data_IF_760618326773
#
_entry.id   IF_760618326773
#
_cell.length_a   1.000
_cell.length_b   1.000
_cell.length_c   1.000
_cell.angle_alpha   90.00
_cell.angle_beta   90.00
_cell.angle_gamma   90.00
#
_symmetry.space_group_name_H-M   'P 1'
#
loop_
_entity.id
_entity.type
_entity.pdbx_description
1 polymer ?
#
# COMPACT_ATOMS: atom_id res chain seq x y z
N UNK A 1 11.45 7.59 10.46
CA UNK A 1 12.04 8.74 10.41
C UNK A 1 11.39 9.38 9.30
N UNK A 2 11.94 10.73 9.04
CA UNK A 2 11.56 11.22 7.35
C UNK A 2 11.63 10.49 6.34
N UNK A 3 10.56 10.73 5.42
CA UNK A 3 10.97 9.98 4.00
C UNK A 3 10.69 10.33 3.08
N UNK A 4 9.83 11.69 3.03
CA UNK A 4 10.05 12.61 1.83
C UNK A 4 8.66 13.90 2.04
N UNK A 5 8.22 13.94 1.22
CA UNK A 5 6.57 14.90 1.10
C UNK A 5 6.51 15.38 -0.15
N UNK A 6 4.95 14.59 0.25
CA UNK A 6 4.26 14.58 -1.40
C UNK A 6 4.38 16.45 -2.12
N UNK A 7 3.73 16.18 -3.24
CA UNK A 7 3.14 17.24 -3.92
C UNK A 7 2.68 18.26 -3.36
N UNK A 8 1.33 17.84 -2.65
CA UNK A 8 0.30 18.68 -2.02
C UNK A 8 0.95 18.37 -0.67
N UNK A 9 2.08 18.81 -0.04
CA UNK A 9 2.62 19.03 0.79
C UNK A 9 2.44 18.04 2.08
N UNK A 10 2.08 16.66 2.15
CA UNK A 10 1.94 15.78 2.67
C UNK A 10 3.19 14.73 3.23
N UNK A 11 3.53 15.28 4.63
CA UNK A 11 4.75 14.23 5.18
C UNK A 11 5.10 13.05 5.40
N UNK A 12 5.75 12.19 4.55
CA UNK A 12 5.59 10.59 4.57
C UNK A 12 7.23 10.22 5.38
N UNK A 13 6.75 9.75 6.05
CA UNK A 13 7.62 8.55 7.25
C UNK A 13 7.73 6.83 6.48
N UNK A 14 9.20 6.57 6.64
CA UNK A 14 9.35 5.26 6.44
C UNK A 14 10.03 4.75 8.18
N UNK A 15 8.97 3.46 8.50
CA UNK A 15 8.72 2.77 9.26
C UNK A 15 9.60 1.45 9.71
N UNK A 16 10.36 1.15 10.55
CA UNK A 16 11.65 0.33 10.39
C UNK A 16 10.97 -0.94 10.90
N UNK A 17 10.52 -2.45 11.11
CA UNK A 17 10.44 -3.57 11.32
C UNK A 17 11.51 -3.80 12.00
N UNK A 18 11.76 -4.59 12.92
CA UNK A 18 13.10 -5.84 13.35
C UNK A 18 12.01 -6.87 14.35
N UNK A 19 12.84 -8.04 14.20
CA UNK A 19 12.60 -9.02 14.88
C UNK A 19 13.56 -9.39 15.63
N UNK A 20 13.18 -10.45 16.45
CA UNK A 20 14.57 -11.06 17.46
C UNK A 20 15.78 -11.60 16.82
N UNK A 21 15.01 -11.91 15.46
CA UNK A 21 16.51 -12.74 15.01
C UNK A 21 17.44 -11.84 13.95
N UNK A 22 17.13 -10.66 14.39
CA UNK A 22 17.63 -9.51 13.10
C UNK A 22 17.07 -9.05 11.68
N UNK A 23 15.73 -9.74 11.48
CA UNK A 23 15.15 -9.51 10.00
C UNK A 23 14.54 -8.45 9.72
N UNK A 24 14.84 -7.61 8.81
CA UNK A 24 14.18 -6.12 8.84
C UNK A 24 13.67 -5.97 8.06
N UNK A 25 12.51 -5.17 7.95
CA UNK A 25 11.22 -4.64 6.95
C UNK A 25 11.21 -3.13 7.35
N UNK A 26 11.55 -2.47 6.25
CA UNK A 26 10.86 -1.38 5.81
C UNK A 26 9.61 -0.42 5.18
N UNK A 27 8.92 0.01 5.74
CA UNK A 27 7.62 0.10 5.17
C UNK A 27 7.13 1.76 5.61
N UNK A 28 6.89 2.55 3.96
CA UNK A 28 6.63 3.75 4.00
C UNK A 28 4.87 3.98 4.10
N UNK A 29 4.80 4.83 4.97
CA UNK A 29 3.44 5.42 5.05
C UNK A 29 2.74 6.19 4.12
N UNK A 30 3.45 6.13 2.71
CA UNK A 30 2.98 6.54 1.04
C UNK A 30 2.63 5.28 0.81
N UNK A 31 1.66 4.89 -0.04
CA UNK A 31 1.31 3.53 -0.69
C UNK A 31 1.35 2.79 0.08
N UNK A 32 1.51 2.64 1.71
CA UNK A 32 1.78 1.31 2.57
C UNK A 32 3.34 0.87 2.12
N UNK A 33 3.92 1.02 1.58
CA UNK A 33 4.96 0.67 0.52
C UNK A 33 6.19 -0.05 1.25
N UNK A 34 6.31 -1.73 1.11
CA UNK A 34 7.54 -2.25 1.50
C UNK A 34 8.82 -1.81 0.77
N UNK A 35 9.44 -0.96 1.00
CA UNK A 35 10.84 -0.26 0.67
C UNK A 35 11.85 -1.35 0.66
N UNK A 36 11.96 -2.10 1.61
CA UNK A 36 13.20 -2.61 1.84
C UNK A 36 12.65 -4.15 2.66
N UNK A 37 12.79 -5.52 2.51
CA UNK A 37 13.89 -6.47 2.96
C UNK A 37 14.74 -7.23 3.29
N UNK A 38 15.44 -7.11 4.35
CA UNK A 38 16.45 -7.94 4.67
C UNK A 38 16.68 -8.95 5.06
N UNK A 39 17.14 -9.85 4.55
CA UNK A 39 17.16 -11.13 5.07
C UNK A 39 18.61 -11.96 5.09
N UNK A 40 19.28 -12.57 5.62
CA UNK A 40 20.46 -13.35 6.10
C UNK A 40 20.51 -14.18 4.93
N UNK A 41 21.74 -14.46 4.13
CA UNK A 41 22.32 -15.07 3.18
C UNK A 41 22.74 -16.26 4.16
N UNK A 42 23.78 -17.12 3.27
CA UNK A 42 23.95 -18.45 4.00
C UNK A 42 25.08 -18.15 4.78
N UNK A 43 25.77 -17.12 5.15
CA UNK A 43 26.78 -16.59 6.05
C UNK A 43 26.22 -15.94 7.12
N UNK A 44 24.92 -15.78 6.72
CA UNK A 44 24.48 -14.22 7.71
C UNK A 44 24.06 -13.06 7.63
N UNK A 45 24.87 -12.38 6.21
CA UNK A 45 25.27 -11.31 5.72
C UNK A 45 23.38 -11.12 5.80
N UNK A 46 23.24 -9.84 5.97
CA UNK A 46 21.49 -9.27 5.85
C UNK A 46 21.68 -8.42 4.41
N UNK A 47 20.92 -8.97 3.11
CA UNK A 47 21.12 -8.08 2.22
C UNK A 47 19.07 -8.12 1.53
N UNK A 48 19.21 -6.88 1.56
CA UNK A 48 17.79 -6.61 1.03
C UNK A 48 17.32 -7.76 -0.70
N UNK A 49 16.15 -8.02 -0.20
CA UNK A 49 15.83 -8.98 -1.38
C UNK A 49 14.38 -8.25 -2.51
N UNK A 50 14.06 -6.82 -1.78
CA UNK A 50 12.85 -6.60 -2.73
C UNK A 50 13.42 -5.62 -3.77
N UNK A 51 12.56 -5.01 -4.69
CA UNK A 51 13.26 -3.99 -5.96
C UNK A 51 12.83 -2.92 -5.35
N UNK A 52 13.46 -1.64 -5.14
CA UNK A 52 13.22 -0.65 -4.78
C UNK A 52 13.61 0.77 -4.98
N UNK A 53 13.55 2.18 -4.69
CA UNK A 53 14.50 3.01 -5.26
C UNK A 53 15.79 3.43 -3.91
N UNK A 54 16.99 3.94 -4.30
CA UNK A 54 18.09 4.64 -3.41
C UNK A 54 17.02 5.68 -2.97
N UNK A 55 16.36 6.55 -3.98
CA UNK A 55 15.79 7.98 -3.58
C UNK A 55 14.32 7.75 -2.93
N UNK A 56 14.08 8.36 -1.91
CA UNK A 56 12.63 8.57 -1.75
C UNK A 56 12.18 9.29 -2.63
N UNK A 57 12.26 10.32 -3.30
CA UNK A 57 11.45 10.70 -4.10
C UNK A 57 11.12 10.15 -5.30
N UNK A 58 11.76 9.37 -5.85
CA UNK A 58 11.42 8.33 -7.02
C UNK A 58 10.16 7.46 -6.67
N UNK A 59 9.40 7.15 -5.28
CA UNK A 59 8.51 6.51 -5.20
C UNK A 59 7.14 7.74 -5.49
N UNK A 60 7.49 8.92 -5.71
CA UNK A 60 6.37 9.47 -5.57
C UNK A 60 6.20 9.78 -7.30
N UNK A 61 6.79 9.55 -8.50
CA UNK A 61 6.92 9.49 -9.79
C UNK A 61 6.07 8.82 -10.09
N UNK A 62 5.42 9.32 -11.56
CA UNK A 62 5.03 8.10 -12.63
C UNK A 62 5.50 7.14 -12.50
N UNK A 63 6.76 6.78 -12.38
CA UNK A 63 7.24 5.79 -12.86
C UNK A 63 7.66 4.99 -11.76
N UNK A 64 6.96 4.83 -10.61
CA UNK A 64 7.11 4.09 -9.20
C UNK A 64 7.22 2.85 -9.57
N UNK A 65 6.46 2.12 -10.53
CA UNK A 65 6.33 0.76 -11.36
C UNK A 65 5.40 -0.01 -10.24
N UNK A 66 4.65 0.77 -9.01
CA UNK A 66 3.89 0.14 -7.92
C UNK A 66 4.93 -0.79 -7.29
N UNK A 67 6.66 -0.55 -6.67
CA UNK A 67 7.37 -1.24 -6.35
C UNK A 67 6.71 -1.09 -4.72
N UNK A 68 6.53 -2.31 -4.42
CA UNK A 68 6.17 -2.91 -2.65
C UNK A 68 4.46 -2.27 -2.25
N UNK A 69 3.77 -1.69 -3.04
CA UNK A 69 3.13 -0.88 -2.65
C UNK A 69 1.70 -1.80 -2.70
N UNK A 70 0.78 -1.20 -2.02
CA UNK A 70 -0.62 -2.01 -1.59
C UNK A 70 -1.67 -1.09 -2.66
N UNK A 71 -1.87 -1.80 -3.23
CA UNK A 71 -2.90 -1.50 -4.61
C UNK A 71 -4.34 -1.60 -4.76
N UNK A 72 -4.95 -0.55 -5.22
CA UNK A 72 -6.16 -0.27 -4.95
C UNK A 72 -7.29 0.64 -4.91
N UNK A 73 -8.59 0.67 -5.11
CA UNK A 73 -9.30 -0.01 -4.94
C UNK A 73 -9.31 -1.45 -5.33
N UNK A 74 -9.25 -1.42 -6.25
CA UNK A 74 -9.46 -3.02 -7.28
C UNK A 74 -8.06 -2.88 -8.29
N UNK A 75 -7.36 -4.35 -7.35
CA UNK A 75 -5.94 -4.24 -8.13
C UNK A 75 -6.48 -5.07 -9.76
N UNK A 76 -5.59 -5.18 -10.52
CA UNK A 76 -5.47 -5.04 -11.50
C UNK A 76 -6.85 -4.17 -12.64
N UNK A 77 -6.95 -4.90 -13.78
CA UNK A 77 -7.45 -4.29 -14.58
C UNK A 77 -9.28 -4.42 -14.81
N UNK A 78 -9.79 -3.03 -15.30
CA UNK A 78 -11.18 -3.19 -15.15
C UNK A 78 -11.85 -3.08 -16.73
N UNK A 79 -12.17 -3.80 -17.65
CA UNK A 79 -12.46 -3.64 -19.11
C UNK A 79 -13.49 -2.07 -18.97
N UNK A 80 -12.65 -1.28 -20.26
CA UNK A 80 -13.37 -0.02 -20.55
C UNK A 80 -13.91 0.96 -19.39
N UNK A 81 -12.88 0.81 -18.29
CA UNK A 81 -13.07 1.54 -17.36
C UNK A 81 -14.38 1.87 -16.45
N UNK A 82 -15.16 0.55 -16.57
CA UNK A 82 -16.48 0.88 -16.60
C UNK A 82 -16.87 -0.07 -15.76
N UNK A 83 -18.11 -0.26 -14.67
CA UNK A 83 -18.46 -2.10 -14.08
C UNK A 83 -19.92 -1.20 -14.46
N UNK A 84 -20.98 -2.35 -13.56
CA UNK A 84 -22.69 -2.11 -13.56
C UNK A 84 -22.53 -3.02 -12.13
N UNK A 85 -23.17 -2.08 -11.03
CA UNK A 85 -23.83 -3.09 -10.06
C UNK A 85 -24.42 -2.34 -9.06
N UNK A 86 -25.58 -3.12 -8.62
CA UNK A 86 -27.11 -2.96 -8.39
C UNK A 86 -27.97 -2.42 -9.30
N UNK A 87 -27.67 -2.69 -10.40
CA UNK A 87 -27.82 -2.19 -11.83
C UNK A 87 -27.79 -0.24 -12.01
N UNK A 88 -26.67 0.19 -11.55
CA UNK A 88 -26.04 1.31 -11.87
C UNK A 88 -24.89 1.25 -12.81
N UNK A 89 -24.84 1.96 -13.14
CA UNK A 89 -23.56 2.30 -14.31
C UNK A 89 -22.30 3.06 -13.46
N UNK A 90 -21.36 2.79 -13.32
CA UNK A 90 -20.19 3.30 -12.92
C UNK A 90 -19.18 3.56 -13.88
N UNK A 91 -18.20 4.82 -14.15
CA UNK A 91 -17.08 5.18 -14.87
C UNK A 91 -16.31 5.04 -13.85
N UNK A 92 -14.93 4.94 -14.22
CA UNK A 92 -13.99 5.26 -13.61
C UNK A 92 -12.61 5.40 -14.45
N UNK A 93 -11.70 6.21 -13.76
CA UNK A 93 -10.49 6.66 -15.02
C UNK A 93 -9.96 4.96 -16.13
N UNK A 94 -9.76 6.07 -17.31
CA UNK A 94 -9.09 5.22 -18.33
C UNK A 94 -7.96 5.57 -18.27
N UNK A 95 -6.87 4.55 -16.97
CA UNK A 95 -5.68 5.14 -17.04
C UNK A 95 -4.83 4.19 -17.71
N UNK A 96 -5.29 3.15 -18.21
CA UNK A 96 -4.79 2.11 -19.06
C UNK A 96 -4.94 2.28 -20.54
N UNK A 97 -5.12 2.83 -21.12
CA UNK A 97 -5.57 2.91 -22.58
C UNK A 97 -7.02 3.41 -22.30
N UNK A 98 -7.72 1.86 -22.89
CA UNK A 98 -9.75 2.10 -22.71
C UNK A 98 -9.64 1.45 -21.38
N UNK A 99 -8.95 0.95 -20.52
CA UNK A 99 -8.81 0.13 -19.30
C UNK A 99 -8.77 0.84 -18.22
N UNK A 100 -9.06 0.60 -17.16
CA UNK A 100 -8.85 0.82 -15.52
C UNK A 100 -7.69 -0.28 -15.24
N UNK A 101 -6.62 0.55 -14.54
CA UNK A 101 -6.12 -0.35 -13.69
C UNK A 101 -5.73 0.01 -12.68
N UNK A 102 -5.50 -0.80 -11.18
CA UNK A 102 -4.86 -0.62 -10.36
C UNK A 102 -5.30 0.33 -9.10
N UNK A 103 -6.68 0.67 -9.16
CA UNK A 103 -7.69 1.54 -8.65
C UNK A 103 -6.69 2.99 -9.18
N UNK A 104 -6.52 3.31 -10.62
CA UNK A 104 -6.70 4.44 -11.23
C UNK A 104 -5.61 5.35 -10.95
N UNK A 105 -6.16 6.46 -10.99
CA UNK A 105 -4.55 7.93 -11.60
C UNK A 105 -3.96 8.11 -10.25
N UNK A 106 -4.85 7.69 -9.17
CA UNK A 106 -4.67 8.04 -7.41
C UNK A 106 -4.87 6.83 -6.95
N UNK A 107 -4.54 5.60 -7.05
CA UNK A 107 -5.10 4.47 -5.98
C UNK A 107 -4.38 4.66 -5.14
N UNK A 108 -4.39 3.35 -4.18
CA UNK A 108 -3.83 3.07 -3.07
C UNK A 108 -2.49 3.45 -2.49
N UNK A 109 -2.13 3.10 -3.81
CA UNK A 109 -0.21 3.43 -3.88
C UNK A 109 0.15 4.82 -4.02
N UNK A 110 -0.94 5.42 -4.11
CA UNK A 110 -0.31 6.96 -4.03
C UNK A 110 -0.61 8.19 -3.07
N UNK A 111 -1.64 7.28 -1.86
CA UNK A 111 -2.13 7.96 -1.19
C UNK A 111 -0.98 7.91 0.06
N UNK A 112 -1.53 9.13 1.46
CA UNK A 112 -0.86 9.08 2.75
C UNK A 112 -1.44 8.23 3.45
N UNK A 113 -1.07 6.79 4.27
CA UNK A 113 -2.00 6.29 5.10
C UNK A 113 -1.44 7.13 6.26
N UNK A 114 -2.79 7.05 7.18
CA UNK A 114 -2.48 6.45 9.04
C UNK A 114 -1.68 6.11 8.99
N UNK A 115 -0.53 6.13 10.19
CA UNK A 115 0.08 4.83 10.55
C UNK A 115 0.41 4.88 12.10
N UNK A 116 0.26 3.85 12.22
CA UNK A 116 0.42 3.42 13.77
C UNK A 116 1.77 1.91 14.08
N UNK A 117 2.24 2.64 14.53
CA UNK A 117 3.10 1.18 15.22
C UNK A 117 2.52 0.46 16.45
N UNK A 118 2.35 -1.05 15.81
CA UNK A 118 1.87 -1.68 17.11
C UNK A 118 2.66 -3.33 17.57
N UNK A 119 2.58 -3.78 18.88
CA UNK A 119 3.42 -4.81 19.13
C UNK A 119 2.25 -5.54 18.94
N UNK A 120 2.34 -6.95 18.37
CA UNK A 120 1.42 -8.13 18.18
C UNK A 120 2.10 -8.93 19.08
N UNK A 121 1.46 -10.11 18.92
CA UNK A 121 1.84 -11.15 20.00
C UNK A 121 2.71 -11.68 19.25
N UNK A 122 2.82 -12.19 17.90
CA UNK A 122 3.83 -12.29 17.12
C UNK A 122 5.02 -11.68 16.89
N UNK A 123 5.28 -10.82 17.11
CA UNK A 123 6.18 -9.23 16.52
C UNK A 123 6.32 -8.14 16.51
N UNK A 124 7.52 -7.29 15.94
CA UNK A 124 6.97 -6.05 15.59
C UNK A 124 5.62 -5.63 14.44
N UNK A 125 4.67 -5.09 14.83
CA UNK A 125 3.96 -4.32 13.46
C UNK A 125 3.54 -2.59 13.38
N UNK A 126 3.23 -2.79 12.35
CA UNK A 126 2.46 -1.58 11.61
C UNK A 126 1.73 -0.86 11.14
N UNK A 127 0.58 -1.02 11.91
CA UNK A 127 -0.97 -0.40 10.93
C UNK A 127 -0.88 0.93 10.21
N UNK A 128 -1.57 0.37 9.19
CA UNK A 128 -1.87 1.76 8.39
C UNK A 128 -3.42 1.65 8.54
N UNK A 129 -3.75 2.95 8.26
CA UNK A 129 -5.06 2.87 8.01
C UNK A 129 -5.65 4.43 6.92
N UNK A 130 -7.07 3.67 5.82
CA UNK A 130 -6.90 4.97 4.70
C UNK A 130 -8.64 4.92 4.81
N UNK A 131 -9.37 6.08 4.43
CA UNK A 131 -10.51 6.25 4.39
C UNK A 131 -10.26 6.54 2.68
N UNK A 132 -11.07 5.65 1.98
CA UNK A 132 -11.56 5.82 0.42
C UNK A 132 -12.85 6.42 0.49
N UNK A 133 -12.51 7.56 0.12
CA UNK A 133 -13.78 8.45 0.16
C UNK A 133 -15.14 7.48 -1.04
N UNK A 134 -16.44 7.79 -0.63
CA UNK A 134 -17.18 7.78 -1.46
C UNK A 134 -17.17 8.53 -3.07
N UNK A 135 -17.08 8.09 -4.00
CA UNK A 135 -16.69 8.32 -5.21
C UNK A 135 -15.17 8.47 -5.88
N UNK A 136 -14.03 8.05 -4.59
CA UNK A 136 -13.37 8.57 -4.94
C UNK A 136 -12.92 7.33 -6.46
N UNK A 137 -11.93 7.77 -7.06
CA UNK A 137 -11.36 7.31 -8.63
C UNK A 137 -12.97 6.72 -9.14
N UNK A 138 -13.92 7.06 -9.01
CA UNK A 138 -15.11 6.65 -9.48
C UNK A 138 -15.92 5.38 -8.57
N UNK A 139 -14.78 5.21 -7.99
CA UNK A 139 -15.65 4.09 -7.06
C UNK A 139 -16.93 4.36 -5.35
N UNK A 140 -17.98 3.50 -5.85
CA UNK A 140 -19.03 3.95 -4.78
C UNK A 140 -18.63 3.37 -3.10
N UNK A 141 -19.42 4.42 -2.30
CA UNK A 141 -18.94 4.17 -0.96
C UNK A 141 -17.67 4.34 -0.30
N UNK A 142 -17.97 4.96 0.88
CA UNK A 142 -16.58 4.88 1.60
C UNK A 142 -16.44 3.71 2.03
N UNK A 143 -15.21 3.56 1.78
CA UNK A 143 -14.30 2.41 2.03
C UNK A 143 -13.25 3.04 3.53
N UNK A 144 -13.42 1.80 4.28
CA UNK A 144 -12.58 2.05 5.40
C UNK A 144 -11.30 1.27 5.12
N UNK A 145 -10.34 0.91 5.31
CA UNK A 145 -9.36 0.27 4.79
C UNK A 145 -8.28 0.16 6.03
N UNK A 146 -7.66 -0.94 6.56
CA UNK A 146 -6.63 -1.24 7.53
C UNK A 146 -5.87 -2.50 6.96
N UNK A 147 -4.36 -1.73 6.67
CA UNK A 147 -3.16 -3.25 6.47
C UNK A 147 -2.19 -2.60 7.60
N UNK A 148 -2.07 -4.28 7.51
CA UNK A 148 -1.53 -4.54 9.21
C UNK A 148 -0.37 -5.20 8.35
N UNK A 149 1.12 -4.99 8.50
CA UNK A 149 2.27 -5.28 8.53
C UNK A 149 2.99 -5.91 9.50
N UNK A 150 3.19 -6.88 9.93
CA UNK A 150 3.95 -7.33 10.97
C UNK A 150 5.03 -8.07 10.37
N UNK A 151 6.34 -8.20 11.09
CA UNK A 151 7.38 -9.42 11.10
C UNK A 151 7.82 -10.22 12.23
N UNK A 152 7.28 -11.03 12.20
CA UNK A 152 7.09 -11.97 13.14
C UNK A 152 8.57 -12.68 13.53
N UNK A 153 8.93 -13.16 15.25
CA UNK A 153 9.53 -13.97 15.41
C UNK A 153 10.26 -14.96 14.96
N UNK A 154 9.54 -15.80 14.04
CA UNK A 154 9.48 -16.82 13.39
C UNK A 154 10.07 -16.57 11.89
N UNK A 155 10.50 -15.39 11.73
CA UNK A 155 11.45 -15.08 10.04
C UNK A 155 10.04 -14.37 9.11
N UNK A 156 8.85 -14.40 9.09
CA UNK A 156 7.64 -14.35 8.66
C UNK A 156 7.31 -12.60 8.66
N UNK A 157 6.99 -12.15 7.23
CA UNK A 157 6.30 -11.40 7.17
C UNK A 157 4.95 -11.34 6.84
N UNK A 158 3.87 -10.68 7.65
CA UNK A 158 2.64 -11.02 7.86
C UNK A 158 1.78 -9.53 6.75
N UNK A 159 1.28 -9.63 6.08
CA UNK A 159 0.44 -8.69 5.45
C UNK A 159 -0.79 -8.56 5.66
N UNK A 160 -2.06 -8.62 6.27
CA UNK A 160 -3.68 -9.05 6.74
C UNK A 160 -3.93 -7.17 6.15
N UNK A 161 -5.17 -7.28 5.40
CA UNK A 161 -5.93 -6.45 4.60
C UNK A 161 -7.53 -6.71 5.13
N UNK A 162 -7.94 -5.85 5.57
CA UNK A 162 -9.71 -5.68 5.80
C UNK A 162 -10.03 -4.22 5.82
N UNK A 163 -11.00 -4.58 5.19
CA UNK A 163 -11.86 -3.06 4.89
C UNK A 163 -13.33 -2.97 5.17
N UNK A 164 -14.08 -2.19 5.32
CA UNK A 164 -15.85 -1.67 5.95
C UNK A 164 -16.09 -0.54 4.79
N UNK A 165 -17.07 -1.24 4.32
CA UNK A 165 -17.79 -0.06 3.60
C UNK A 165 -19.41 0.51 3.90
N UNK A 166 -20.10 1.31 3.71
CA UNK A 166 -21.22 1.94 3.38
C UNK A 166 -22.40 1.75 2.50
N UNK A 167 -21.74 1.28 1.14
CA UNK A 167 -22.58 0.99 0.29
C UNK A 167 -21.54 -0.04 -0.88
N UNK A 168 -22.50 -0.60 -1.09
CA UNK A 168 -22.12 -2.11 -2.23
C UNK A 168 -20.85 -1.58 -3.29
N UNK A 169 -19.76 -1.85 -2.90
CA UNK A 169 -18.22 -1.44 -4.25
C UNK A 169 -17.55 -2.70 -4.16
N UNK A 170 -16.95 -3.33 -5.49
CA UNK A 170 -15.76 -4.17 -5.14
C UNK A 170 -14.84 -2.93 -4.88
N UNK A 171 -14.14 -4.54 -3.97
CA UNK A 171 -12.37 -4.32 -3.64
C UNK A 171 -12.01 -5.74 -4.29
#
# INVERSE_FOLDING_TARGET
>A
MEFGQTEEGQQVYLYTLTNSNGLIAKISNYGAILTELHLPDNRGNLEDVVLGFDNPEDYFTANNYYFGAVVGRVANRIKDAQFTLDGQQYSLAANAGSHHIHGGNRGFDKVVWQAEPINSADGAGLKLTYLSADGEEGYPGNLAVTVIYTLTDNNELKLEMTATTDKSTPI
#
